data_IF_233151419050
#
_entry.id   IF_233151419050
#
_cell.length_a   1.000
_cell.length_b   1.000
_cell.length_c   1.000
_cell.angle_alpha   90.00
_cell.angle_beta   90.00
_cell.angle_gamma   90.00
#
_symmetry.space_group_name_H-M   'P 1'
#
loop_
_entity.id
_entity.type
_entity.pdbx_description
1 polymer ?
#
# COMPACT_ATOMS: atom_id res chain seq x y z
N UNK A 1 -3.00 -38.02 -21.85
CA UNK A 1 -3.68 -36.97 -22.40
C UNK A 1 -4.82 -37.03 -21.99
N UNK A 2 -6.14 -38.03 -21.54
CA UNK A 2 -7.31 -37.70 -21.25
C UNK A 2 -6.95 -37.28 -19.48
N UNK A 3 -6.31 -37.36 -18.91
CA UNK A 3 -6.10 -36.72 -17.43
C UNK A 3 -5.72 -35.40 -17.69
N UNK A 4 -5.00 -34.77 -18.73
CA UNK A 4 -4.69 -33.01 -18.82
C UNK A 4 -6.06 -32.65 -19.12
N UNK A 5 -6.59 -33.18 -20.59
CA UNK A 5 -8.00 -33.04 -20.73
C UNK A 5 -9.09 -32.99 -19.69
N UNK A 6 -9.42 -33.93 -18.48
CA UNK A 6 -9.95 -33.26 -17.54
C UNK A 6 -9.88 -32.05 -16.73
N UNK A 7 -8.56 -32.28 -16.48
CA UNK A 7 -7.66 -31.03 -15.82
C UNK A 7 -8.58 -29.70 -16.10
N UNK A 8 -7.96 -29.90 -17.74
CA UNK A 8 -8.42 -28.44 -18.43
C UNK A 8 -9.84 -28.14 -18.11
N UNK A 9 -10.75 -29.18 -18.68
CA UNK A 9 -11.99 -29.02 -18.27
C UNK A 9 -13.06 -28.74 -16.72
N UNK A 10 -11.68 -28.92 -16.11
CA UNK A 10 -12.13 -28.62 -14.06
C UNK A 10 -10.97 -28.03 -13.54
N UNK A 11 -10.40 -27.17 -14.00
CA UNK A 11 -9.22 -26.57 -13.14
C UNK A 11 -9.31 -26.57 -11.73
N UNK A 12 -8.49 -26.97 -10.87
CA UNK A 12 -8.16 -26.90 -9.67
C UNK A 12 -8.50 -24.79 -9.66
N UNK A 13 -9.07 -24.89 -8.36
CA UNK A 13 -9.63 -23.49 -7.92
C UNK A 13 -8.43 -22.71 -7.67
N UNK A 14 -6.90 -22.87 -7.59
CA UNK A 14 -5.44 -21.90 -8.27
C UNK A 14 -5.87 -21.83 -9.17
N UNK A 15 -6.80 -21.94 -10.08
CA UNK A 15 -6.15 -21.40 -11.47
C UNK A 15 -7.37 -20.42 -11.69
N UNK A 16 -8.48 -19.83 -10.94
CA UNK A 16 -9.23 -19.07 -11.01
C UNK A 16 -8.40 -17.78 -10.48
N UNK A 17 -9.19 -17.15 -11.12
CA UNK A 17 -9.51 -15.66 -10.44
C UNK A 17 -9.66 -15.41 -9.69
N UNK A 18 -9.46 -13.92 -8.71
CA UNK A 18 -10.00 -13.29 -7.42
C UNK A 18 -11.07 -12.10 -7.99
N UNK A 19 -12.26 -12.32 -7.92
CA UNK A 19 -12.80 -11.39 -8.18
C UNK A 19 -13.62 -10.69 -7.15
N UNK A 20 -13.39 -8.95 -7.66
CA UNK A 20 -13.75 -7.76 -6.31
C UNK A 20 -14.90 -7.99 -6.36
N UNK A 21 -15.04 -8.27 -4.88
CA UNK A 21 -16.51 -8.04 -4.09
C UNK A 21 -16.39 -6.49 -3.62
N UNK A 22 -16.86 -5.57 -4.53
CA UNK A 22 -17.18 -4.30 -4.24
C UNK A 22 -18.38 -4.11 -2.90
N UNK A 23 -17.85 -3.99 -1.90
CA UNK A 23 -19.07 -3.77 -0.64
C UNK A 23 -19.13 -2.34 -0.83
N UNK A 24 -20.17 -2.21 -0.92
CA UNK A 24 -21.19 -0.43 -0.76
C UNK A 24 -22.53 -0.59 -0.41
N UNK A 25 -22.98 0.15 -0.36
CA UNK A 25 -24.68 0.53 0.69
C UNK A 25 -24.63 -0.07 1.90
N UNK A 26 -25.58 0.08 2.25
CA UNK A 26 -26.05 -0.94 3.68
C UNK A 26 -25.58 -2.78 3.32
N UNK A 27 -24.73 -2.74 4.30
CA UNK A 27 -24.34 -4.39 4.54
C UNK A 27 -25.75 -5.25 4.91
N UNK A 28 -26.49 -5.45 4.62
CA UNK A 28 -27.53 -6.49 4.63
C UNK A 28 -27.46 -8.01 4.12
N UNK A 29 -27.95 -9.06 5.73
CA UNK A 29 -27.50 -10.23 5.81
C UNK A 29 -27.92 -10.76 4.57
N UNK A 30 -29.11 -10.51 4.37
CA UNK A 30 -30.17 -11.23 3.22
C UNK A 30 -29.25 -10.69 1.32
N UNK A 31 -28.95 -9.49 1.35
CA UNK A 31 -28.09 -9.23 0.53
C UNK A 31 -26.97 -9.56 0.26
N UNK A 32 -26.12 -9.94 0.71
CA UNK A 32 -24.81 -10.30 1.11
C UNK A 32 -24.99 -12.00 0.92
N UNK A 33 -25.67 -12.40 1.38
CA UNK A 33 -26.34 -14.13 1.15
C UNK A 33 -26.61 -14.46 -0.22
N UNK A 34 -27.00 -13.38 -0.86
CA UNK A 34 -27.43 -13.58 -1.81
C UNK A 34 -26.24 -13.21 -3.25
N UNK A 35 -25.76 -12.29 -2.94
CA UNK A 35 -24.70 -12.10 -3.66
C UNK A 35 -23.51 -13.13 -3.51
N UNK A 36 -23.12 -14.10 -2.78
CA UNK A 36 -22.16 -14.75 -2.54
C UNK A 36 -22.46 -16.08 -3.28
N UNK A 37 -24.17 -16.48 -3.22
CA UNK A 37 -24.59 -17.48 -3.78
C UNK A 37 -24.49 -17.20 -5.47
N UNK A 38 -24.92 -16.60 -5.86
CA UNK A 38 -24.71 -15.77 -6.94
C UNK A 38 -23.54 -16.03 -7.72
N UNK A 39 -22.55 -15.51 -6.54
CA UNK A 39 -21.28 -15.50 -7.37
C UNK A 39 -20.55 -17.24 -7.21
N UNK A 40 -20.90 -18.27 -6.01
CA UNK A 40 -20.63 -19.11 -6.18
C UNK A 40 -21.71 -20.07 -7.45
N UNK A 41 -22.63 -19.59 -7.97
CA UNK A 41 -23.37 -20.51 -9.42
C UNK A 41 -22.93 -19.85 -10.42
N UNK A 42 -22.08 -19.23 -10.60
CA UNK A 42 -21.37 -18.53 -11.74
C UNK A 42 -19.93 -18.99 -11.92
N UNK A 43 -19.77 -20.09 -11.01
CA UNK A 43 -18.15 -20.70 -10.86
C UNK A 43 -17.31 -19.37 -9.68
N UNK A 44 -17.28 -18.46 -9.24
CA UNK A 44 -15.98 -17.59 -8.69
C UNK A 44 -15.48 -18.22 -7.52
N UNK A 45 -14.51 -18.99 -7.67
CA UNK A 45 -13.62 -19.55 -6.44
C UNK A 45 -12.87 -18.97 -5.18
N UNK A 46 -12.80 -17.25 -5.69
CA UNK A 46 -12.02 -16.39 -4.90
C UNK A 46 -12.82 -14.95 -5.07
N UNK A 47 -12.71 -14.35 -3.78
CA UNK A 47 -13.31 -12.85 -3.89
C UNK A 47 -12.26 -12.33 -2.76
N UNK A 48 -12.10 -10.84 -3.51
CA UNK A 48 -11.21 -9.71 -2.63
C UNK A 48 -12.96 -9.03 -1.84
N UNK A 49 -12.46 -8.84 -0.82
CA UNK A 49 -13.68 -7.98 -0.11
C UNK A 49 -13.08 -6.86 0.21
N UNK A 50 -13.56 -5.72 -1.05
CA UNK A 50 -13.39 -4.42 -0.58
C UNK A 50 -14.08 -3.25 0.10
N UNK A 51 -14.06 -2.02 0.22
CA UNK A 51 -15.02 -0.88 0.62
C UNK A 51 -14.86 -0.33 -0.59
N UNK A 52 -16.06 0.38 -0.71
CA UNK A 52 -16.53 1.04 -2.03
C UNK A 52 -16.83 2.20 -1.55
N UNK A 53 -17.32 3.12 -2.84
CA UNK A 53 -18.19 4.59 -2.66
C UNK A 53 -18.90 4.41 -2.61
N UNK A 54 -19.91 4.81 -1.73
CA UNK A 54 -21.23 4.53 -1.83
C UNK A 54 -21.30 3.90 -0.09
N UNK A 55 -20.57 2.96 0.37
CA UNK A 55 -20.48 2.41 1.63
C UNK A 55 -20.68 2.80 3.18
N UNK A 56 -22.74 2.51 3.03
CA UNK A 56 -23.23 2.71 4.50
C UNK A 56 -23.12 1.89 5.23
N UNK A 57 -21.63 2.10 6.27
CA UNK A 57 -21.13 1.44 7.49
C UNK A 57 -20.51 1.84 8.64
N UNK A 58 -20.72 1.62 9.64
CA UNK A 58 -19.70 2.04 10.75
C UNK A 58 -17.95 1.82 10.18
N UNK A 59 -17.58 1.28 9.10
CA UNK A 59 -15.87 0.91 8.58
C UNK A 59 -15.23 2.21 9.36
N UNK A 60 -14.21 1.50 9.74
CA UNK A 60 -13.95 0.14 9.99
C UNK A 60 -14.44 -0.36 11.35
N UNK A 61 -15.36 -0.59 11.87
CA UNK A 61 -16.16 -0.65 12.93
C UNK A 61 -16.30 -1.58 13.46
N UNK A 62 -17.23 -2.00 14.76
CA UNK A 62 -17.30 -3.40 14.96
C UNK A 62 -18.52 -3.85 14.16
N UNK A 63 -19.50 -3.18 13.27
CA UNK A 63 -21.01 -3.61 12.58
C UNK A 63 -20.03 -4.23 11.25
N UNK A 64 -18.86 -3.23 10.97
CA UNK A 64 -18.49 -4.21 9.45
C UNK A 64 -17.79 -5.18 9.43
N UNK A 65 -17.10 -5.68 11.21
CA UNK A 65 -16.15 -6.58 11.51
C UNK A 65 -17.18 -7.41 11.16
N UNK A 66 -18.07 -7.66 11.84
CA UNK A 66 -19.70 -8.83 11.92
C UNK A 66 -19.87 -8.76 10.99
N UNK A 67 -19.64 -8.04 9.46
CA UNK A 67 -20.56 -8.10 8.29
C UNK A 67 -19.46 -8.99 7.32
N UNK A 68 -18.17 -8.87 7.97
CA UNK A 68 -16.75 -9.74 6.66
C UNK A 68 -16.65 -10.67 7.95
N UNK A 69 -17.44 -11.24 8.98
CA UNK A 69 -17.47 -12.28 9.66
C UNK A 69 -18.75 -12.75 8.68
N UNK A 70 -19.45 -12.88 8.70
CA UNK A 70 -20.94 -13.10 7.66
C UNK A 70 -20.10 -13.59 6.62
N UNK A 71 -19.82 -12.40 5.95
CA UNK A 71 -19.40 -12.84 4.73
C UNK A 71 -18.35 -14.04 4.50
N UNK A 72 -17.04 -14.52 5.40
CA UNK A 72 -16.20 -15.36 5.46
C UNK A 72 -16.76 -16.74 5.90
N UNK A 73 -17.62 -16.84 6.97
CA UNK A 73 -18.58 -17.86 7.41
C UNK A 73 -19.12 -18.68 5.90
N UNK A 74 -19.89 -17.73 5.03
CA UNK A 74 -20.54 -18.42 4.27
C UNK A 74 -19.48 -18.52 2.67
N UNK A 75 -19.08 -17.79 2.73
CA UNK A 75 -17.71 -18.09 1.91
C UNK A 75 -17.23 -19.38 2.16
N UNK A 76 -16.81 -19.98 3.28
CA UNK A 76 -16.29 -21.61 3.67
C UNK A 76 -17.52 -22.10 3.37
N UNK A 77 -18.47 -21.91 3.77
CA UNK A 77 -19.28 -23.15 3.59
C UNK A 77 -19.85 -23.22 1.75
N UNK A 78 -19.35 -22.48 0.98
CA UNK A 78 -19.43 -22.14 -0.72
C UNK A 78 -18.27 -22.96 -1.07
N UNK A 79 -17.43 -22.61 -0.50
CA UNK A 79 -15.82 -23.03 -1.13
C UNK A 79 -14.97 -21.96 -1.39
N UNK A 80 -15.80 -20.82 -1.62
CA UNK A 80 -14.63 -19.76 -1.86
C UNK A 80 -13.95 -19.08 -0.71
N UNK A 81 -12.51 -18.82 -1.59
CA UNK A 81 -11.35 -18.24 -0.39
C UNK A 81 -11.78 -16.48 -0.55
N UNK A 82 -11.50 -16.09 0.49
CA UNK A 82 -11.14 -14.49 0.90
C UNK A 82 -9.44 -13.39 0.61
N UNK A 83 -9.84 -12.73 -0.06
CA UNK A 83 -8.76 -11.57 0.29
C UNK A 83 -9.34 -10.54 1.00
N UNK A 84 -8.23 -10.24 1.89
CA UNK A 84 -8.92 -9.14 3.21
C UNK A 84 -8.45 -7.94 2.40
N UNK A 85 -8.67 -6.51 2.45
CA UNK A 85 -8.00 -5.80 2.28
C UNK A 85 -7.26 -4.82 3.68
N UNK A 86 -6.23 -4.19 3.46
CA UNK A 86 -6.01 -3.45 4.61
C UNK A 86 -6.76 -2.23 5.20
N UNK A 87 -7.00 -1.71 6.63
CA UNK A 87 -7.83 -0.95 7.18
C UNK A 87 -7.95 0.45 6.17
N UNK A 88 -6.90 1.01 6.02
CA UNK A 88 -6.22 2.19 5.12
C UNK A 88 -5.83 1.69 4.06
N UNK A 89 -5.58 3.00 2.87
CA UNK A 89 -4.43 2.79 1.78
C UNK A 89 -3.29 3.63 2.82
N UNK A 90 -2.44 3.04 2.19
CA UNK A 90 -1.22 4.18 3.10
C UNK A 90 -1.09 5.44 2.52
N UNK A 91 -1.86 6.07 1.76
CA UNK A 91 -1.77 7.77 1.33
C UNK A 91 -3.37 8.45 2.07
N UNK A 92 -4.15 7.50 3.14
CA UNK A 92 -5.37 7.89 3.55
C UNK A 92 -5.63 7.08 5.00
N UNK A 93 -4.44 7.62 5.70
CA UNK A 93 -3.99 7.61 7.34
C UNK A 93 -5.21 8.88 8.30
N UNK A 94 -6.34 8.49 8.55
CA UNK A 94 -6.81 9.32 8.83
C UNK A 94 -6.24 9.53 10.50
N UNK A 95 -5.56 10.68 10.97
CA UNK A 95 -5.19 11.30 11.78
C UNK A 95 -4.01 10.73 12.13
N UNK A 96 -3.10 10.17 11.37
CA UNK A 96 -1.54 9.68 11.87
C UNK A 96 -0.66 10.21 12.34
N UNK A 97 -0.31 10.01 13.54
CA UNK A 97 0.35 10.64 14.61
C UNK A 97 1.94 10.62 13.15
N UNK A 98 2.52 12.50 13.59
CA UNK A 98 3.35 13.17 12.82
C UNK A 98 4.85 12.45 12.81
N UNK A 99 5.16 11.69 13.78
CA UNK A 99 6.15 10.57 13.94
C UNK A 99 6.26 9.67 12.65
N UNK A 100 5.02 9.08 12.61
CA UNK A 100 4.94 8.01 11.32
C UNK A 100 4.79 8.53 10.08
N UNK A 101 4.49 9.55 9.88
CA UNK A 101 4.26 10.80 8.58
C UNK A 101 5.15 10.84 7.54
N UNK A 102 5.22 10.57 6.21
CA UNK A 102 6.27 10.78 5.62
C UNK A 102 6.24 12.34 5.32
N UNK A 103 7.56 12.80 5.22
CA UNK A 103 7.64 14.42 4.51
C UNK A 103 8.12 14.05 2.96
N UNK A 104 8.19 15.41 2.27
CA UNK A 104 8.47 15.56 0.88
C UNK A 104 9.11 17.03 0.28
N UNK A 105 9.93 16.35 -0.53
CA UNK A 105 11.09 17.92 -0.69
C UNK A 105 9.76 18.72 -1.79
N UNK A 106 9.56 19.49 -1.04
CA UNK A 106 8.25 20.78 -1.98
C UNK A 106 8.93 21.83 -2.52
N UNK A 107 9.11 22.20 -3.76
CA UNK A 107 9.98 23.20 -4.11
C UNK A 107 8.84 24.54 -3.66
N UNK A 108 9.50 25.83 -3.32
CA UNK A 108 8.73 26.89 -3.41
C UNK A 108 9.46 28.25 -3.33
N UNK A 109 8.96 29.30 -4.11
CA UNK A 109 9.79 30.47 -4.32
C UNK A 109 10.23 31.17 -3.33
N UNK A 110 11.61 31.49 -3.26
CA UNK A 110 12.25 31.91 -2.14
C UNK A 110 11.26 33.01 -1.28
N UNK A 111 10.92 34.13 -2.13
CA UNK A 111 10.01 34.80 -1.59
C UNK A 111 8.26 34.27 -0.65
N UNK A 112 8.29 33.39 -0.90
CA UNK A 112 7.33 32.65 -0.58
C UNK A 112 8.08 31.07 0.72
N UNK A 113 8.98 31.25 1.08
CA UNK A 113 9.20 30.13 2.31
C UNK A 113 9.20 31.31 3.79
N UNK A 114 8.29 30.72 4.34
CA UNK A 114 8.03 30.88 5.98
C UNK A 114 9.19 30.45 6.59
N UNK A 115 8.67 31.56 8.39
CA UNK A 115 10.44 31.49 8.86
C UNK A 115 10.59 29.77 9.64
N UNK A 116 9.51 29.13 9.92
CA UNK A 116 9.28 27.48 9.96
C UNK A 116 9.48 26.65 8.72
N UNK A 117 10.01 27.08 7.88
CA UNK A 117 10.25 26.16 6.61
C UNK A 117 11.46 25.58 6.75
N UNK A 118 11.71 23.72 6.49
CA UNK A 118 12.67 23.42 6.85
C UNK A 118 13.52 23.44 5.81
N UNK A 119 14.04 24.71 4.86
CA UNK A 119 15.22 24.27 3.75
C UNK A 119 16.32 24.05 3.53
N UNK A 120 16.21 22.73 2.88
CA UNK A 120 17.49 22.11 1.88
C UNK A 120 18.30 23.00 1.50
N UNK A 121 17.67 23.27 0.38
CA UNK A 121 18.63 24.32 -0.68
C UNK A 121 17.77 25.57 -1.28
N UNK A 122 18.69 26.32 -2.29
CA UNK A 122 18.25 27.26 -2.78
C UNK A 122 18.84 26.60 -4.21
N UNK A 123 18.64 27.29 -5.11
CA UNK A 123 18.84 27.52 -6.30
C UNK A 123 17.61 28.48 -7.43
N UNK A 124 18.60 29.02 -7.68
CA UNK A 124 17.66 30.29 -8.28
C UNK A 124 16.84 31.47 -7.98
N UNK A 125 15.58 31.04 -8.00
CA UNK A 125 14.52 32.05 -7.17
C UNK A 125 13.67 30.73 -6.15
N UNK A 126 14.23 29.83 -6.08
CA UNK A 126 13.27 28.45 -5.61
C UNK A 126 14.65 27.80 -4.11
N UNK A 127 13.70 27.20 -3.13
CA UNK A 127 14.01 26.97 -2.06
C UNK A 127 13.77 25.70 -2.49
N UNK A 128 14.04 24.47 -1.47
CA UNK A 128 13.88 23.15 -1.52
C UNK A 128 13.24 23.18 -0.32
N UNK A 129 12.12 22.73 0.38
CA UNK A 129 11.64 22.61 1.48
C UNK A 129 11.64 21.26 2.04
N UNK A 130 11.41 20.76 2.94
CA UNK A 130 10.76 19.34 3.54
C UNK A 130 9.91 19.75 4.68
N UNK A 131 8.57 19.41 3.75
CA UNK A 131 7.03 19.45 4.54
C UNK A 131 6.35 17.82 4.79
N UNK A 132 5.82 18.13 5.77
CA UNK A 132 5.60 16.75 6.48
C UNK A 132 3.54 16.40 5.89
N UNK A 133 3.61 15.12 5.16
CA UNK A 133 2.44 15.02 5.17
C UNK A 133 1.31 14.60 6.20
N UNK A 134 0.06 15.16 6.14
CA UNK A 134 -1.18 15.02 7.53
C UNK A 134 -1.55 13.39 7.12
N UNK A 135 -1.18 12.84 6.37
CA UNK A 135 -2.29 11.13 5.94
C UNK A 135 -1.56 10.19 5.41
N UNK A 136 -0.40 10.80 5.15
CA UNK A 136 0.29 9.47 4.27
C UNK A 136 1.49 8.61 5.17
N UNK A 137 1.49 7.70 5.36
CA UNK A 137 2.68 6.90 6.51
C UNK A 137 3.94 6.62 5.58
N UNK A 138 4.98 6.38 6.77
CA UNK A 138 6.02 6.79 6.26
C UNK A 138 6.74 5.37 5.61
N UNK A 139 6.49 4.63 4.63
CA UNK A 139 6.78 3.52 4.29
C UNK A 139 8.33 2.65 3.87
N UNK A 140 8.49 4.02 3.85
CA UNK A 140 10.58 3.63 4.27
C UNK A 140 11.12 4.05 5.42
N UNK A 141 10.51 4.07 6.78
CA UNK A 141 11.08 3.36 7.86
C UNK A 141 10.45 2.42 8.65
N UNK A 142 11.47 1.97 9.68
CA UNK A 142 11.01 0.52 10.21
C UNK A 142 9.58 0.61 10.90
N UNK A 143 9.97 2.00 11.78
CA UNK A 143 8.77 2.06 13.13
C UNK A 143 7.72 2.47 12.33
N UNK A 144 7.54 3.51 11.34
CA UNK A 144 6.39 3.75 11.02
C UNK A 144 5.55 2.83 10.14
N UNK A 145 6.13 1.94 9.50
CA UNK A 145 6.07 0.78 9.16
C UNK A 145 5.40 -0.16 9.87
N UNK A 146 5.49 -0.71 11.12
CA UNK A 146 5.84 -1.32 12.16
C UNK A 146 4.15 -1.08 12.64
N UNK A 147 4.39 0.29 12.48
CA UNK A 147 2.92 0.93 13.37
C UNK A 147 1.49 0.59 12.01
N UNK A 148 1.72 0.74 10.74
CA UNK A 148 1.01 0.92 9.83
C UNK A 148 0.33 -0.39 9.94
N UNK A 149 1.32 -1.52 9.96
CA UNK A 149 1.12 -3.26 10.28
C UNK A 149 0.25 -3.59 11.21
N UNK A 150 0.32 -2.94 12.36
CA UNK A 150 -0.05 -2.92 13.76
C UNK A 150 -1.94 -2.14 13.48
N UNK A 151 -1.47 -1.38 13.14
CA UNK A 151 -3.12 -0.72 13.17
C UNK A 151 -3.93 -1.10 12.12
N UNK A 152 -3.53 -1.14 10.67
CA UNK A 152 -4.10 -1.73 9.71
C UNK A 152 -4.41 -3.09 8.98
N UNK A 153 -3.60 -3.75 9.63
CA UNK A 153 -3.51 -5.02 9.41
C UNK A 153 -3.86 -6.00 10.91
N UNK A 154 -3.21 -5.81 12.01
CA UNK A 154 -3.24 -6.65 12.93
C UNK A 154 -4.73 -6.58 13.76
N UNK A 155 -4.30 -5.27 14.45
CA UNK A 155 -6.02 -4.65 14.74
C UNK A 155 -7.44 -4.51 13.93
N UNK A 156 -7.14 -4.61 13.15
CA UNK A 156 -8.11 -5.09 12.12
C UNK A 156 -9.03 -6.64 11.76
N UNK A 157 -8.15 -7.33 11.76
CA UNK A 157 -8.11 -8.59 11.29
C UNK A 157 -7.95 -9.24 12.54
N UNK A 158 -6.90 -9.61 13.42
CA UNK A 158 -6.91 -10.27 14.10
C UNK A 158 -8.06 -11.23 14.64
N UNK A 159 -8.96 -11.12 14.62
CA UNK A 159 -10.34 -11.61 15.30
C UNK A 159 -10.62 -13.02 13.97
N UNK A 160 -9.77 -13.05 12.94
CA UNK A 160 -10.36 -13.91 11.61
C UNK A 160 -9.06 -14.48 11.59
N UNK A 161 -7.91 -14.74 12.62
CA UNK A 161 -6.98 -15.85 12.56
C UNK A 161 -7.46 -17.63 12.57
N UNK A 162 -8.62 -17.83 13.16
CA UNK A 162 -9.09 -19.20 12.96
C UNK A 162 -9.17 -19.40 11.53
N UNK A 163 -9.44 -18.42 10.43
CA UNK A 163 -10.01 -18.71 8.99
C UNK A 163 -8.91 -18.58 7.73
N UNK A 164 -7.06 -18.07 8.44
CA UNK A 164 -5.96 -17.72 7.53
C UNK A 164 -5.62 -18.81 7.52
N UNK A 165 -5.29 -18.85 5.81
CA UNK A 165 -4.31 -20.46 5.41
C UNK A 165 -5.23 -21.33 5.17
N UNK A 166 -6.96 -20.99 5.14
CA UNK A 166 -8.12 -21.61 4.98
C UNK A 166 -8.63 -20.94 3.58
N UNK A 167 -10.20 -20.21 4.59
CA UNK A 167 -10.62 -19.59 4.01
C UNK A 167 -10.37 -18.24 3.87
N UNK A 168 -9.34 -17.64 4.62
CA UNK A 168 -8.93 -16.32 4.21
C UNK A 168 -7.22 -16.70 3.53
N UNK A 169 -6.79 -16.58 2.24
CA UNK A 169 -5.35 -16.74 1.55
C UNK A 169 -4.63 -15.38 1.80
N UNK A 170 -5.41 -14.63 1.94
CA UNK A 170 -4.05 -13.21 1.81
C UNK A 170 -4.78 -12.16 2.53
N UNK A 171 -3.94 -11.36 2.64
CA UNK A 171 -4.16 -9.70 2.45
C UNK A 171 -3.66 -8.90 1.32
N UNK A 172 -4.70 -8.02 0.79
CA UNK A 172 -4.17 -7.51 -0.69
C UNK A 172 -4.00 -6.00 -0.07
N UNK A 173 -2.83 -5.69 -0.95
CA UNK A 173 -1.85 -4.25 -0.99
C UNK A 173 -2.44 -3.63 -1.99
N UNK A 174 -3.67 -2.54 -1.31
CA UNK A 174 -3.86 -1.31 -2.57
C UNK A 174 -3.03 -0.50 -2.92
N UNK A 175 -2.21 -0.33 -3.95
CA UNK A 175 -1.42 0.80 -4.62
C UNK A 175 -0.71 1.60 -2.79
N UNK A 176 0.58 0.51 -2.65
CA UNK A 176 1.18 1.16 -1.70
C UNK A 176 2.27 2.28 -2.29
N UNK A 177 1.29 4.15 -1.54
CA UNK A 177 2.32 5.15 -2.62
C UNK A 177 2.78 6.11 -1.48
N UNK A 178 3.55 7.20 -1.66
CA UNK A 178 4.17 8.19 -0.79
C UNK A 178 3.98 9.13 -1.48
N UNK A 179 3.03 9.47 -1.68
CA UNK A 179 2.31 11.26 -2.39
C UNK A 179 3.24 11.11 -3.67
N UNK A 180 2.28 12.01 -4.66
CA UNK A 180 2.30 11.83 -6.27
C UNK A 180 3.06 12.88 -6.34
N UNK A 181 2.79 14.32 -5.90
CA UNK A 181 3.19 15.57 -5.78
C UNK A 181 4.48 16.19 -6.00
N UNK A 182 5.07 15.20 -5.15
CA UNK A 182 6.51 15.50 -4.51
C UNK A 182 7.61 14.28 -4.28
N UNK A 183 8.66 14.37 -4.70
CA UNK A 183 9.78 13.36 -4.41
C UNK A 183 9.59 12.92 -2.28
N UNK A 184 9.65 11.68 -2.02
CA UNK A 184 9.48 11.87 -0.58
C UNK A 184 10.89 11.89 0.34
N UNK A 185 10.67 12.58 1.36
CA UNK A 185 12.24 12.67 2.62
C UNK A 185 11.93 12.08 3.12
N UNK A 186 11.96 10.70 3.26
CA UNK A 186 13.04 10.14 4.64
C UNK A 186 13.68 11.14 5.79
N UNK A 187 13.40 10.73 7.08
CA UNK A 187 13.49 11.09 8.06
C UNK A 187 15.31 11.46 8.12
N UNK A 188 15.60 9.99 7.87
CA UNK A 188 16.93 9.75 8.08
C UNK A 188 17.79 9.39 6.98
N UNK A 189 17.11 10.18 5.66
CA UNK A 189 17.42 10.16 4.24
C UNK A 189 18.75 10.94 4.00
N UNK A 190 19.17 12.08 4.46
CA UNK A 190 20.31 12.25 4.16
C UNK A 190 21.78 11.61 4.78
N UNK A 191 21.81 11.19 5.46
CA UNK A 191 22.58 10.26 6.59
C UNK A 191 22.93 8.96 5.85
N UNK A 192 21.67 8.35 5.64
CA UNK A 192 22.06 6.65 4.83
C UNK A 192 22.37 7.41 3.42
N UNK A 193 22.02 8.40 2.83
CA UNK A 193 22.54 8.70 1.47
C UNK A 193 23.51 8.55 1.53
N UNK A 194 24.31 10.00 2.36
CA UNK A 194 25.63 10.40 2.46
C UNK A 194 26.97 9.19 2.74
N UNK A 195 26.11 8.23 3.85
CA UNK A 195 26.71 6.93 3.97
C UNK A 195 26.72 5.45 2.53
N UNK A 196 25.42 5.86 2.17
CA UNK A 196 25.92 5.09 0.65
C UNK A 196 26.79 5.31 -0.63
N UNK A 197 26.53 6.54 -1.07
CA UNK A 197 26.85 7.39 -1.88
C UNK A 197 28.23 7.84 -2.01
N UNK A 198 28.24 8.20 -0.79
CA UNK A 198 29.76 8.54 -0.12
C UNK A 198 29.91 10.64 -0.34
N UNK A 199 29.06 11.20 -0.40
CA UNK A 199 29.02 12.51 -0.71
C UNK A 199 27.29 13.04 -0.04
N UNK A 200 27.22 14.77 -0.15
CA UNK A 200 25.75 14.86 0.53
C UNK A 200 25.06 15.53 -0.66
N UNK A 201 24.04 14.81 -0.35
CA UNK A 201 22.77 15.35 -1.25
C UNK A 201 22.20 16.55 -1.60
N UNK A 202 22.53 17.25 0.05
CA UNK A 202 21.30 18.23 0.40
C UNK A 202 21.51 19.91 -0.75
N UNK A 203 23.16 20.00 -1.26
CA UNK A 203 23.35 21.01 -2.19
C UNK A 203 22.63 20.70 -3.84
N UNK A 204 22.20 19.27 -3.85
CA UNK A 204 22.43 18.77 -5.30
C UNK A 204 20.82 18.38 -5.03
N UNK A 205 19.70 19.00 -4.36
CA UNK A 205 18.27 18.65 -4.25
C UNK A 205 17.73 18.99 -5.84
N UNK A 206 18.32 20.47 -5.98
CA UNK A 206 16.97 20.94 -7.07
C UNK A 206 17.90 20.07 -8.49
N UNK A 207 18.87 19.46 -8.53
CA UNK A 207 18.77 18.42 -9.65
C UNK A 207 17.66 17.47 -9.98
N UNK A 208 16.54 17.28 -8.96
CA UNK A 208 15.42 16.26 -9.22
C UNK A 208 14.88 17.08 -9.84
N UNK A 209 14.73 18.72 -10.40
CA UNK A 209 13.51 19.25 -11.01
C UNK A 209 14.90 19.85 -12.27
N UNK A 210 16.11 20.42 -11.98
CA UNK A 210 17.05 21.18 -13.25
C UNK A 210 17.80 19.87 -13.64
N UNK A 211 18.47 19.86 -15.11
CA UNK A 211 18.67 18.93 -15.95
C UNK A 211 20.00 19.69 -15.91
N UNK A 212 20.51 19.75 -14.54
CA UNK A 212 22.40 20.39 -14.97
C UNK A 212 23.70 19.84 -13.99
N UNK A 213 24.12 19.52 -14.88
CA UNK A 213 25.87 18.85 -14.32
C UNK A 213 25.58 17.14 -14.36
N UNK A 214 25.75 17.07 -13.26
CA UNK A 214 25.78 15.21 -13.40
C UNK A 214 23.84 14.91 -12.90
N UNK A 215 23.13 15.60 -12.81
CA UNK A 215 22.15 15.71 -12.54
C UNK A 215 21.20 13.55 -13.01
N UNK A 216 21.72 13.43 -13.95
CA UNK A 216 21.46 11.79 -13.99
C UNK A 216 21.93 11.04 -12.79
N UNK A 217 23.15 11.09 -12.43
CA UNK A 217 23.58 10.20 -11.43
C UNK A 217 23.05 10.82 -10.09
N UNK A 218 23.14 12.34 -9.70
CA UNK A 218 22.05 12.54 -8.53
C UNK A 218 20.84 11.58 -8.54
N UNK A 219 19.87 11.97 -9.72
CA UNK A 219 18.43 11.17 -9.82
C UNK A 219 18.54 9.66 -9.75
N UNK A 220 19.52 9.16 -10.51
CA UNK A 220 19.87 7.89 -9.97
C UNK A 220 20.29 7.11 -8.94
N UNK A 221 20.81 7.93 -7.78
CA UNK A 221 21.16 7.37 -7.01
C UNK A 221 20.07 7.82 -5.49
N UNK A 222 19.19 8.78 -5.86
CA UNK A 222 18.14 8.75 -4.77
C UNK A 222 17.23 8.33 -5.57
N UNK A 223 16.49 8.01 -6.50
CA UNK A 223 15.40 7.16 -6.82
C UNK A 223 16.09 5.33 -6.04
N UNK A 224 17.54 4.96 -6.39
CA UNK A 224 17.80 3.54 -6.36
C UNK A 224 17.73 3.54 -4.57
N UNK A 225 18.08 4.80 -3.78
CA UNK A 225 17.98 4.78 -2.50
C UNK A 225 16.73 4.37 -1.84
N UNK A 226 15.91 5.24 -2.69
CA UNK A 226 13.73 5.29 -1.76
C UNK A 226 13.62 3.71 -2.39
N UNK A 227 13.96 3.33 -3.67
CA UNK A 227 13.78 2.04 -3.95
C UNK A 227 14.14 1.04 -2.87
N UNK A 228 15.08 1.09 -2.29
CA UNK A 228 15.92 0.35 -1.37
C UNK A 228 15.25 0.50 -0.13
N UNK A 229 14.92 1.72 -0.20
CA UNK A 229 13.95 1.69 1.28
C UNK A 229 12.51 1.20 1.73
N UNK A 230 12.16 1.05 0.32
CA UNK A 230 10.74 0.98 0.35
C UNK A 230 11.00 -0.90 0.27
N UNK A 231 11.67 -1.37 -0.53
CA UNK A 231 11.58 -3.01 0.07
C UNK A 231 11.34 -3.53 1.09
N UNK A 232 13.21 -2.94 1.81
CA UNK A 232 13.12 -3.32 3.17
C UNK A 232 12.68 -2.84 3.67
N UNK A 233 11.77 -1.83 4.06
CA UNK A 233 10.76 -1.40 4.86
C UNK A 233 9.47 -1.62 4.99
N UNK A 234 8.46 -1.72 3.69
CA UNK A 234 7.56 -2.41 3.44
C UNK A 234 7.57 -3.49 2.69
N UNK A 235 7.85 -3.75 1.91
CA UNK A 235 6.86 -4.84 1.45
C UNK A 235 8.39 -6.21 1.69
N UNK A 236 9.60 -6.27 2.17
CA UNK A 236 9.82 -7.68 2.93
C UNK A 236 9.11 -7.71 4.25
N UNK A 237 8.99 -6.43 5.03
CA UNK A 237 8.60 -6.40 6.75
C UNK A 237 6.60 -6.50 6.37
N UNK A 238 5.81 -6.56 5.92
CA UNK A 238 4.31 -6.99 5.63
C UNK A 238 4.61 -8.18 5.31
N UNK A 239 5.41 -8.57 3.93
CA UNK A 239 5.83 -10.35 3.87
C UNK A 239 5.84 -11.22 5.16
N UNK A 240 7.03 -10.75 5.56
CA UNK A 240 7.77 -11.36 6.34
C UNK A 240 6.12 -11.57 7.86
N UNK A 241 5.14 -10.75 8.34
CA UNK A 241 4.16 -10.27 8.90
C UNK A 241 3.26 -11.08 8.38
N UNK A 242 2.94 -11.46 6.90
CA UNK A 242 1.88 -12.36 6.77
C UNK A 242 2.62 -13.94 7.10
N UNK A 243 3.33 -14.30 6.31
CA UNK A 243 3.97 -15.60 7.28
C UNK A 243 4.04 -15.77 8.10
N UNK A 244 3.82 -14.83 9.43
CA UNK A 244 3.48 -15.56 10.84
C UNK A 244 1.85 -15.75 11.28
N UNK A 245 1.79 -15.15 10.18
CA UNK A 245 -0.15 -15.35 10.26
C UNK A 245 -0.52 -16.71 8.89
N UNK A 246 0.13 -17.12 8.46
CA UNK A 246 0.03 -17.99 7.51
C UNK A 246 -1.19 -17.37 6.28
N UNK A 247 -0.60 -16.46 5.91
CA UNK A 247 -0.96 -15.52 4.99
C UNK A 247 -0.53 -15.43 3.36
N UNK A 248 -0.67 -15.13 2.48
CA UNK A 248 0.02 -14.79 1.31
C UNK A 248 0.01 -13.39 0.94
N UNK A 249 1.29 -13.16 0.57
CA UNK A 249 1.43 -11.62 0.19
C UNK A 249 0.89 -11.56 -1.13
N UNK A 250 -0.45 -10.29 -1.65
CA UNK A 250 -0.48 -10.29 -2.46
C UNK A 250 -1.24 -8.90 -2.53
N UNK A 251 -1.30 -8.38 -4.02
CA UNK A 251 -1.68 -6.43 -4.17
C UNK A 251 -1.22 -6.18 -5.64
N UNK A 252 -1.46 -5.20 -5.76
CA UNK A 252 -1.15 -4.50 -7.28
C UNK A 252 -0.25 -2.75 -7.18
N UNK A 253 0.58 -2.59 -7.49
CA UNK A 253 1.28 -1.11 -7.72
C UNK A 253 0.55 0.12 -8.18
N UNK A 254 0.87 1.11 -7.96
CA UNK A 254 0.45 2.03 -8.71
C UNK A 254 1.66 2.26 -9.87
N UNK A 255 0.62 2.72 -10.81
CA UNK A 255 1.43 3.56 -12.12
C UNK A 255 2.66 2.64 -12.82
N UNK A 256 2.02 1.26 -12.66
CA UNK A 256 2.56 0.11 -13.38
C UNK A 256 2.39 0.12 -15.48
N UNK A 257 1.66 0.99 -15.42
CA UNK A 257 1.49 1.40 -17.09
C UNK A 257 3.20 1.86 -17.45
N UNK A 258 4.07 2.32 -16.93
CA UNK A 258 5.73 2.27 -17.07
C UNK A 258 6.57 2.26 -15.98
N UNK A 259 7.63 2.18 -16.20
CA UNK A 259 8.85 2.17 -15.45
C UNK A 259 9.00 3.67 -14.60
N UNK A 260 8.81 4.64 -15.16
CA UNK A 260 8.72 6.03 -14.99
C UNK A 260 7.84 5.99 -13.59
N UNK A 261 6.77 5.87 -13.88
CA UNK A 261 5.34 5.92 -13.26
C UNK A 261 5.52 5.17 -11.91
N UNK A 262 6.05 3.44 -11.69
CA UNK A 262 5.99 3.09 -11.32
C UNK A 262 7.30 3.28 -10.10
N UNK A 263 7.95 4.00 -10.34
CA UNK A 263 9.46 4.17 -9.68
C UNK A 263 8.72 5.41 -8.75
N UNK A 264 8.14 6.44 -10.08
CA UNK A 264 7.39 7.55 -8.74
C UNK A 264 6.37 7.63 -7.63
N UNK A 265 5.52 6.28 -8.06
CA UNK A 265 4.61 6.30 -6.96
C UNK A 265 4.44 5.52 -6.56
N UNK A 266 5.25 3.99 -6.11
CA UNK A 266 5.20 3.05 -5.90
C UNK A 266 6.45 3.07 -5.82
N UNK A 267 7.76 3.48 -5.87
CA UNK A 267 9.48 3.21 -5.75
C UNK A 267 9.91 1.50 -6.64
N UNK A 268 8.89 0.93 -6.76
CA UNK A 268 8.70 0.01 -7.65
C UNK A 268 9.19 0.14 -8.69
N UNK A 269 10.57 -1.08 -9.28
CA UNK A 269 11.02 -1.19 -10.38
C UNK A 269 11.82 -2.90 -10.30
#
# INVERSE_FOLDING_TARGET
>A
MRDKQMRFKNPDSSYYGTDFFMLNNTLSSRELLFQLAEMSKIGTKSILIRTYSGLNSDYPGENFKKKTRFIIENAKKLGITVYLQAKYMPECIPNIPSEYAISHIVPKKTNEVSLGDNVICTHNDMSFCVCLSGSIVHLFDKNSVDYYIKDCYENMWSDFEEFYGNTVLSVWVDEPAFGRAFPPCPKSFFDIFKNEYGYDIAPHIFKLWFAEDDYKTVRYHYWTLIQKLMENNYFKRLKAWCKTKNLKFSGHLLGENCLKNQIRFSAAA
#
